data_IF_748265137873
#
_entry.id   IF_748265137873
#
_cell.length_a   1.000
_cell.length_b   1.000
_cell.length_c   1.000
_cell.angle_alpha   90.00
_cell.angle_beta   90.00
_cell.angle_gamma   90.00
#
_symmetry.space_group_name_H-M   'P 1'
#
loop_
_entity.id
_entity.type
_entity.pdbx_description
1 polymer ?
#
# COMPACT_ATOMS: atom_id res chain seq x y z
N UNK A 1 11.21 0.22 2.35
CA UNK A 1 12.41 -0.43 2.05
C UNK A 1 13.33 0.01 1.83
N UNK A 2 14.43 -0.15 2.01
CA UNK A 2 15.66 0.36 1.61
C UNK A 2 16.20 0.03 0.12
N UNK A 3 15.94 -0.94 -0.70
CA UNK A 3 16.04 -1.68 -1.80
C UNK A 3 14.58 -0.93 -2.82
N UNK A 4 13.55 -0.99 -2.45
CA UNK A 4 12.64 0.37 -3.38
C UNK A 4 13.02 1.45 -3.45
N UNK A 5 13.52 1.99 -2.59
CA UNK A 5 14.38 3.31 -2.48
C UNK A 5 15.13 3.65 -3.64
N UNK A 6 16.21 2.64 -3.66
CA UNK A 6 16.89 2.38 -4.89
C UNK A 6 16.58 2.17 -5.99
N UNK A 7 15.46 1.55 -5.98
CA UNK A 7 14.85 1.14 -7.46
C UNK A 7 14.38 2.16 -8.29
N UNK A 8 13.71 3.34 -7.56
CA UNK A 8 13.07 4.25 -8.05
C UNK A 8 13.89 5.64 -7.98
N UNK A 9 15.31 5.41 -7.55
CA UNK A 9 16.19 6.70 -7.85
C UNK A 9 15.84 7.96 -6.51
N UNK A 10 15.55 7.51 -5.61
CA UNK A 10 15.01 8.35 -4.50
C UNK A 10 16.03 8.39 -3.39
N UNK A 11 16.12 8.92 -2.79
CA UNK A 11 17.13 9.29 -1.34
C UNK A 11 16.27 8.04 -0.33
N UNK A 12 16.99 7.70 0.54
CA UNK A 12 16.55 7.32 1.38
C UNK A 12 15.68 8.18 2.54
N UNK A 13 14.15 8.36 3.06
CA UNK A 13 13.52 9.57 3.37
C UNK A 13 13.62 9.03 5.39
N UNK A 14 14.20 10.81 5.26
CA UNK A 14 14.51 10.65 6.88
C UNK A 14 13.34 10.83 7.77
N UNK A 15 12.06 10.42 7.61
CA UNK A 15 11.03 10.30 8.21
C UNK A 15 10.11 9.64 7.27
N UNK A 16 9.02 8.99 8.03
CA UNK A 16 8.02 8.23 7.50
C UNK A 16 6.81 9.05 6.53
N UNK A 17 6.91 8.86 5.15
CA UNK A 17 5.86 9.53 4.42
C UNK A 17 4.22 9.34 4.81
N UNK A 18 3.72 9.75 5.33
CA UNK A 18 2.33 9.42 5.94
C UNK A 18 0.99 10.21 5.10
N UNK A 19 0.51 9.38 4.04
CA UNK A 19 -1.30 9.97 3.49
C UNK A 19 -1.83 8.33 3.93
N UNK A 20 -3.39 9.45 3.35
CA UNK A 20 -4.38 8.28 3.99
C UNK A 20 -5.32 7.42 3.25
N UNK A 21 -5.29 6.46 3.41
CA UNK A 21 -6.27 5.78 2.40
C UNK A 21 -8.20 5.83 2.72
N UNK A 22 -8.47 6.42 1.81
CA UNK A 22 -10.15 6.10 2.32
C UNK A 22 -10.93 5.38 2.16
N UNK A 23 -11.82 5.08 3.08
CA UNK A 23 -12.83 4.06 3.73
C UNK A 23 -13.54 3.56 2.07
N UNK A 24 -13.69 4.39 1.31
CA UNK A 24 -13.88 4.16 0.06
C UNK A 24 -13.04 3.67 -1.23
N UNK A 25 -11.70 3.35 -0.61
CA UNK A 25 -10.68 2.55 -1.45
C UNK A 25 -10.90 1.00 -1.00
N UNK A 26 -11.55 0.84 0.42
CA UNK A 26 -11.44 -0.43 0.46
C UNK A 26 -12.07 -1.64 -0.15
N UNK A 27 -11.41 -2.22 -0.05
CA UNK A 27 -12.02 -3.66 -0.95
C UNK A 27 -11.46 -4.94 -0.14
N UNK A 28 -12.61 -6.30 -0.36
CA UNK A 28 -12.00 -7.57 -0.05
C UNK A 28 -10.07 -8.19 -0.41
N UNK A 29 -9.82 -8.89 0.10
CA UNK A 29 -8.40 -9.57 -0.51
C UNK A 29 -8.85 -10.36 -1.95
N UNK A 30 -10.19 -10.60 -1.89
CA UNK A 30 -10.66 -11.07 -3.79
C UNK A 30 -11.22 -10.70 -4.80
N UNK A 31 -11.30 -9.44 -3.93
CA UNK A 31 -12.15 -7.93 -4.96
C UNK A 31 -11.74 -7.55 -6.01
N UNK A 32 -12.16 -7.15 -7.04
CA UNK A 32 -11.94 -6.62 -8.40
C UNK A 32 -11.29 -5.28 -7.98
N UNK A 33 -10.00 -5.11 -8.74
CA UNK A 33 -9.55 -4.13 -8.50
C UNK A 33 -9.80 -3.51 -9.65
N UNK A 34 -10.05 -1.94 -9.54
CA UNK A 34 -10.54 -1.10 -10.86
C UNK A 34 -10.23 -0.12 -11.05
N UNK A 35 -9.46 0.29 -12.27
CA UNK A 35 -8.69 1.19 -12.66
C UNK A 35 -9.58 2.74 -13.02
N UNK A 36 -9.09 3.48 -11.84
CA UNK A 36 -9.76 4.79 -12.09
C UNK A 36 -9.58 5.53 -13.91
N UNK A 37 -11.25 5.82 -14.20
CA UNK A 37 -10.89 6.81 -15.09
C UNK A 37 -10.68 8.29 -14.79
N UNK A 38 -9.19 8.39 -15.43
CA UNK A 38 -8.72 9.84 -15.66
C UNK A 38 -8.95 10.76 -15.81
N UNK A 39 -8.53 12.10 -15.04
CA UNK A 39 -8.89 13.01 -15.42
C UNK A 39 -7.93 13.73 -15.77
N UNK A 40 -7.34 13.86 -17.23
CA UNK A 40 -6.74 14.82 -17.74
C UNK A 40 -6.77 16.34 -17.24
N UNK A 41 -6.40 17.02 -16.16
CA UNK A 41 -6.08 18.04 -15.64
C UNK A 41 -5.04 19.02 -16.91
N UNK A 42 -5.82 19.61 -17.88
CA UNK A 42 -4.97 20.68 -18.58
C UNK A 42 -4.94 21.56 -17.78
N UNK A 43 -3.30 22.69 -17.55
CA UNK A 43 -3.43 23.50 -16.69
C UNK A 43 -4.86 24.59 -16.80
N UNK A 44 -5.28 24.88 -15.78
CA UNK A 44 -6.53 26.00 -16.16
C UNK A 44 -7.76 25.52 -16.56
N UNK A 45 -8.21 24.07 -17.13
CA UNK A 45 -9.29 23.75 -17.87
C UNK A 45 -9.72 22.77 -17.03
N UNK A 46 -10.91 22.48 -17.13
CA UNK A 46 -11.99 21.49 -16.72
C UNK A 46 -11.57 20.32 -17.66
N UNK A 47 -11.88 19.41 -16.76
CA UNK A 47 -11.34 17.82 -17.63
C UNK A 47 -12.41 18.05 -18.63
N UNK A 48 -12.22 17.51 -20.17
CA UNK A 48 -12.95 17.84 -21.03
C UNK A 48 -12.78 16.03 -21.72
N UNK A 49 -12.42 15.11 -21.00
CA UNK A 49 -12.46 13.74 -21.54
C UNK A 49 -12.35 12.72 -20.41
N UNK A 50 -12.99 11.85 -19.65
CA UNK A 50 -12.62 10.78 -18.51
C UNK A 50 -12.09 9.64 -19.73
N UNK A 51 -10.77 9.67 -19.57
CA UNK A 51 -10.17 8.35 -20.01
C UNK A 51 -9.88 7.65 -18.81
N UNK A 52 -8.92 5.93 -19.39
CA UNK A 52 -9.16 4.90 -18.35
C UNK A 52 -7.40 5.38 -17.89
N UNK A 53 -7.12 5.28 -16.95
CA UNK A 53 -6.19 5.19 -16.08
C UNK A 53 -4.93 4.55 -16.96
N UNK A 54 -3.51 5.00 -17.14
CA UNK A 54 -2.89 3.63 -17.74
C UNK A 54 -1.19 3.48 -16.32
N UNK A 55 -1.72 4.38 -15.12
CA UNK A 55 -0.18 4.34 -14.63
C UNK A 55 -0.77 4.05 -13.14
N UNK A 56 -1.68 2.94 -12.88
CA UNK A 56 -2.08 2.20 -12.04
C UNK A 56 -0.89 1.14 -11.47
N UNK A 57 -0.72 0.80 -10.76
CA UNK A 57 0.59 0.09 -10.11
C UNK A 57 0.48 -0.82 -8.71
N UNK A 58 1.25 -2.10 -8.55
CA UNK A 58 0.44 -2.38 -7.10
C UNK A 58 1.67 -2.13 -6.17
N UNK A 59 1.21 -2.92 -5.17
CA UNK A 59 2.33 -2.64 -3.61
C UNK A 59 1.73 -3.50 -2.71
N UNK A 60 2.34 -4.64 -2.90
CA UNK A 60 2.23 -5.72 -1.58
C UNK A 60 2.67 -4.46 -0.35
N UNK A 61 2.14 -5.14 1.27
CA UNK A 61 2.30 -4.42 2.14
C UNK A 61 2.35 -5.11 3.85
N UNK A 62 2.89 -4.98 4.49
CA UNK A 62 2.54 -5.22 5.53
C UNK A 62 1.57 -4.13 6.39
N UNK A 63 0.27 -4.56 6.79
CA UNK A 63 -0.02 -4.10 7.49
C UNK A 63 -0.84 -4.42 9.05
N UNK A 64 -0.48 -3.36 9.82
CA UNK A 64 -0.54 -3.41 10.86
C UNK A 64 -1.69 -2.73 11.52
N UNK A 65 -2.51 -3.50 12.24
CA UNK A 65 -3.87 -3.27 12.57
C UNK A 65 -3.95 -2.91 14.02
N UNK A 66 -4.15 -1.84 14.41
CA UNK A 66 -4.38 -1.48 15.66
C UNK A 66 -4.98 -1.89 16.73
N UNK A 67 -5.06 -1.96 17.69
CA UNK A 67 -6.20 -2.79 18.95
C UNK A 67 -6.94 -1.88 19.78
N UNK A 68 -5.38 -1.09 20.53
CA UNK A 68 -5.94 -0.17 21.76
C UNK A 68 -5.83 1.44 21.22
N UNK A 69 -6.44 2.18 21.75
CA UNK A 69 -6.28 4.01 21.22
C UNK A 69 -4.85 3.94 21.58
N UNK A 70 -4.19 4.53 20.51
CA UNK A 70 -2.75 5.21 20.40
C UNK A 70 -2.73 6.24 20.22
N UNK A 71 -2.11 7.09 21.06
CA UNK A 71 -2.01 8.53 20.87
C UNK A 71 -0.36 9.16 21.40
N UNK A 72 0.26 9.46 20.75
CA UNK A 72 1.81 9.64 21.32
C UNK A 72 2.16 8.98 22.19
N UNK A 73 2.17 7.43 21.69
CA UNK A 73 2.88 6.70 21.86
C UNK A 73 4.43 6.84 21.85
N UNK A 74 5.43 6.19 22.84
CA UNK A 74 6.63 6.01 22.94
C UNK A 74 7.00 4.61 21.89
N UNK A 75 7.91 4.88 21.31
CA UNK A 75 8.66 3.34 20.55
C UNK A 75 8.53 2.31 21.81
N UNK A 76 9.17 2.40 22.68
CA UNK A 76 9.29 1.27 23.72
C UNK A 76 7.78 0.48 24.04
N UNK A 77 6.60 1.29 23.83
CA UNK A 77 4.92 0.59 24.20
C UNK A 77 4.13 0.42 23.20
N UNK A 78 4.82 0.94 21.62
CA UNK A 78 4.30 0.48 20.33
C UNK A 78 3.46 -0.76 20.44
N UNK A 79 4.48 -1.61 20.45
CA UNK A 79 3.63 -3.40 20.21
C UNK A 79 2.43 -3.57 20.98
N UNK A 80 2.29 -2.87 22.41
CA UNK A 80 1.04 -3.18 23.10
C UNK A 80 -0.09 -2.53 22.64
N UNK A 81 0.08 -1.38 21.35
CA UNK A 81 -1.59 -1.36 20.69
C UNK A 81 -1.57 -2.03 20.12
N UNK A 82 -0.76 -2.93 19.10
CA UNK A 82 -0.70 -3.72 18.09
C UNK A 82 -1.94 -5.00 18.29
N UNK A 83 -2.96 -5.32 17.75
CA UNK A 83 -4.18 -6.40 17.73
C UNK A 83 -2.81 -7.32 16.79
N UNK A 84 -2.63 -7.62 15.56
CA UNK A 84 -2.29 -8.46 14.48
C UNK A 84 -2.38 -7.31 13.70
N UNK A 85 -1.73 -8.26 12.47
CA UNK A 85 -1.16 -8.20 11.37
C UNK A 85 -2.32 -8.64 9.85
N UNK A 86 -1.67 -7.74 8.76
CA UNK A 86 -2.92 -8.23 7.31
C UNK A 86 -2.20 -7.85 6.53
N UNK A 87 -2.62 -8.45 5.02
CA UNK A 87 -2.13 -8.38 4.29
C UNK A 87 -2.63 -6.66 3.33
N UNK A 88 -2.11 -6.08 2.83
CA UNK A 88 -2.40 -4.76 2.18
C UNK A 88 -2.21 -5.24 0.88
N UNK A 89 -2.36 -4.25 -0.28
CA UNK A 89 -2.50 -3.78 -1.62
C UNK A 89 -2.31 -2.33 -1.74
N UNK A 90 -1.65 -1.54 -1.61
CA UNK A 90 -1.56 -0.35 -1.24
C UNK A 90 -1.84 -0.06 -2.98
N UNK A 91 -2.36 -0.10 -4.01
CA UNK A 91 -2.53 0.38 -5.44
C UNK A 91 -2.46 1.97 -5.61
N UNK A 92 -2.06 2.03 -6.32
CA UNK A 92 -1.63 3.43 -6.76
C UNK A 92 -1.74 3.43 -7.94
N UNK A 93 -2.52 4.96 -8.08
CA UNK A 93 -2.81 5.69 -9.76
C UNK A 93 -0.81 6.49 -9.99
N UNK A 94 -0.02 6.55 -10.09
CA UNK A 94 1.13 6.96 -10.49
C UNK A 94 1.03 8.51 -10.78
N UNK A 95 -0.35 8.78 -11.69
CA UNK A 95 -0.25 10.09 -12.57
C UNK A 95 -0.94 11.12 -11.48
N UNK A 96 -1.81 10.16 -10.64
CA UNK A 96 -2.54 11.29 -9.31
C UNK A 96 -1.80 11.49 -8.23
N UNK A 97 -1.19 10.86 -8.08
CA UNK A 97 -0.02 10.01 -6.97
C UNK A 97 1.41 11.98 -7.04
N UNK A 98 1.82 11.26 -8.12
CA UNK A 98 3.16 12.16 -8.96
C UNK A 98 2.98 13.52 -9.15
N UNK A 99 2.19 13.42 -10.72
CA UNK A 99 2.24 13.97 -11.31
C UNK A 99 0.96 15.30 -11.29
N UNK A 100 0.26 15.37 -10.70
CA UNK A 100 -1.29 16.46 -10.49
C UNK A 100 -1.21 16.73 -8.40
N UNK A 101 -0.67 16.58 -7.91
CA UNK A 101 -0.40 16.03 -6.61
C UNK A 101 -0.36 17.29 -5.95
N UNK A 102 1.35 17.91 -6.46
CA UNK A 102 2.31 18.90 -5.70
C UNK A 102 2.64 17.98 -4.18
N UNK A 103 2.90 16.50 -4.24
CA UNK A 103 3.34 15.98 -3.03
C UNK A 103 2.10 15.22 -2.06
N UNK A 104 0.95 15.51 -2.65
CA UNK A 104 -0.77 14.80 -2.06
C UNK A 104 -0.83 13.56 -2.56
N UNK A 105 0.13 12.68 -1.56
CA UNK A 105 -0.33 10.98 -2.41
C UNK A 105 -1.79 10.36 -1.74
N UNK A 106 -2.59 11.01 -1.48
CA UNK A 106 -3.99 10.68 -0.89
C UNK A 106 -4.55 10.79 -2.47
N UNK A 107 -4.04 11.26 -3.34
CA UNK A 107 -4.98 11.25 -4.82
C UNK A 107 -4.67 10.34 -5.70
N UNK A 108 -3.67 9.73 -5.34
CA UNK A 108 -3.17 8.66 -5.93
C UNK A 108 -3.46 7.01 -5.43
N UNK A 109 -3.77 7.21 -4.08
CA UNK A 109 -4.15 6.18 -3.26
C UNK A 109 -5.04 5.54 -2.64
N UNK A 110 -6.10 6.99 -2.92
CA UNK A 110 -7.50 6.90 -2.27
C UNK A 110 -8.39 6.72 -3.96
N UNK A 111 -8.21 5.71 -4.79
CA UNK A 111 -8.98 5.41 -5.60
C UNK A 111 -9.89 4.48 -5.19
N UNK A 112 -11.63 4.47 -6.00
CA UNK A 112 -12.06 2.88 -5.13
C UNK A 112 -11.26 1.51 -5.46
N UNK A 113 -11.65 0.74 -4.73
CA UNK A 113 -11.06 -0.47 -4.78
C UNK A 113 -9.37 -0.69 -4.42
N UNK A 114 -8.75 0.56 -4.28
CA UNK A 114 -7.02 0.40 -4.39
C UNK A 114 -6.80 0.32 -3.16
N UNK A 115 -7.06 -0.42 -2.09
CA UNK A 115 -6.91 -0.51 -0.72
C UNK A 115 -7.61 -2.18 -0.33
N UNK A 116 -7.16 -3.12 -1.11
CA UNK A 116 -7.49 -4.69 -0.94
C UNK A 116 -6.87 -5.02 -0.03
N UNK A 117 -7.41 -5.65 1.16
CA UNK A 117 -7.36 -5.60 2.54
C UNK A 117 -7.76 -7.31 3.03
N UNK A 118 -7.13 -7.84 3.61
CA UNK A 118 -6.78 -9.15 4.07
C UNK A 118 -6.21 -10.33 3.66
N UNK A 119 -6.77 -11.77 3.84
CA UNK A 119 -7.67 -12.32 3.87
C UNK A 119 -8.35 -12.10 5.03
N UNK A 120 -7.17 -11.91 6.33
CA UNK A 120 -7.97 -12.23 7.90
C UNK A 120 -6.80 -11.10 8.75
N UNK A 121 -6.93 -10.61 9.82
CA UNK A 121 -6.04 -10.71 10.91
C UNK A 121 -5.72 -11.35 11.76
N UNK A 122 -4.52 -11.68 11.79
CA UNK A 122 -3.71 -12.47 12.12
C UNK A 122 -3.21 -12.31 13.72
N UNK A 123 -3.55 -12.52 14.92
CA UNK A 123 -3.40 -11.95 15.87
C UNK A 123 -1.46 -11.83 16.09
N UNK A 124 -1.62 -10.86 16.93
CA UNK A 124 0.04 -10.64 17.35
C UNK A 124 0.50 -11.49 17.84
N UNK A 125 0.49 -12.79 18.65
CA UNK A 125 1.04 -13.98 19.52
C UNK A 125 1.35 -15.08 18.44
N UNK A 126 0.32 -14.95 17.34
CA UNK A 126 0.53 -16.24 16.39
C UNK A 126 2.23 -15.56 15.08
N UNK A 127 1.92 -14.16 15.20
CA UNK A 127 2.92 -13.76 14.47
C UNK A 127 4.40 -13.38 15.24
N UNK A 128 5.62 -14.35 15.63
CA UNK A 128 6.56 -14.16 16.66
C UNK A 128 7.29 -13.16 16.30
N UNK A 129 7.50 -12.31 14.94
CA UNK A 129 8.94 -12.05 13.70
C UNK A 129 8.08 -10.83 13.07
N UNK A 130 7.19 -10.03 13.25
CA UNK A 130 6.50 -9.15 12.47
C UNK A 130 7.28 -8.62 11.86
N UNK A 131 8.47 -8.47 11.92
CA UNK A 131 10.27 -7.71 11.13
C UNK A 131 10.89 -8.67 10.35
N UNK A 132 10.84 -10.48 9.93
CA UNK A 132 11.20 -11.17 9.56
C UNK A 132 10.40 -11.35 8.50
N UNK A 133 9.30 -11.19 7.68
CA UNK A 133 8.43 -11.96 6.93
C UNK A 133 8.85 -11.99 5.78
N UNK A 134 8.67 -12.86 4.54
CA UNK A 134 9.08 -13.02 3.46
C UNK A 134 7.52 -12.37 2.88
N UNK A 135 7.69 -11.38 2.38
CA UNK A 135 6.92 -10.60 1.58
C UNK A 135 6.91 -10.60 -0.33
N UNK A 136 5.83 -11.20 -0.97
CA UNK A 136 5.68 -11.15 -2.50
C UNK A 136 4.19 -10.82 -3.26
N UNK A 137 4.48 -10.76 -4.34
CA UNK A 137 3.63 -10.16 -5.52
C UNK A 137 4.08 -10.62 -7.04
N UNK A 138 2.91 -11.27 -7.45
CA UNK A 138 2.86 -11.83 -8.92
C UNK A 138 1.54 -11.60 -9.71
N UNK A 139 2.29 -10.92 -10.79
CA UNK A 139 1.22 -10.67 -11.89
C UNK A 139 1.18 -11.43 -12.76
N UNK A 140 0.15 -11.97 -13.37
CA UNK A 140 0.06 -12.70 -14.10
C UNK A 140 1.05 -14.49 -14.44
N UNK A 141 0.88 -14.98 -13.13
CA UNK A 141 2.00 -15.74 -12.64
C UNK A 141 3.55 -15.40 -12.54
N UNK A 142 3.97 -14.13 -13.23
CA UNK A 142 5.35 -13.93 -12.88
C UNK A 142 5.82 -13.13 -11.55
N UNK A 143 6.37 -13.30 -10.93
CA UNK A 143 7.16 -13.03 -9.60
C UNK A 143 7.86 -11.44 -10.16
N UNK A 144 6.94 -10.22 -9.50
CA UNK A 144 7.37 -9.23 -9.79
C UNK A 144 7.73 -8.26 -7.97
N UNK A 145 7.32 -8.50 -7.00
CA UNK A 145 7.92 -7.89 -5.60
C UNK A 145 8.62 -9.50 -5.07
N UNK A 146 9.63 -9.20 -4.42
CA UNK A 146 10.06 -10.61 -3.44
C UNK A 146 10.63 -9.89 -2.77
N UNK A 147 10.60 -9.56 -1.48
CA UNK A 147 11.16 -9.02 -0.12
C UNK A 147 11.06 -9.23 1.40
N UNK A 148 11.73 -9.09 1.81
CA UNK A 148 11.34 -9.37 3.51
C UNK A 148 11.14 -7.86 4.16
N UNK A 149 10.65 -8.32 5.34
CA UNK A 149 10.19 -7.16 6.24
C UNK A 149 11.10 -6.55 7.40
N UNK A 150 11.92 -7.14 7.18
CA UNK A 150 13.69 -6.77 7.69
C UNK A 150 14.13 -5.73 6.89
N UNK A 151 14.09 -5.43 5.84
CA UNK A 151 14.61 -4.20 4.99
C UNK A 151 13.66 -3.26 4.96
N UNK A 152 12.68 -3.16 5.82
CA UNK A 152 12.01 -1.69 6.38
C UNK A 152 13.00 -0.60 6.99
N UNK A 153 12.80 0.59 6.05
CA UNK A 153 13.54 1.64 6.53
C UNK A 153 13.17 2.20 7.95
N UNK A 154 12.10 2.06 8.18
CA UNK A 154 11.62 2.35 9.56
C UNK A 154 11.04 1.06 10.28
N UNK A 155 11.15 0.86 11.33
CA UNK A 155 10.43 -0.74 12.12
C UNK A 155 9.05 -0.19 12.56
N UNK A 156 8.42 -1.36 12.61
CA UNK A 156 7.09 -1.47 12.97
C UNK A 156 6.62 -0.46 14.28
N UNK A 157 7.50 -0.64 15.39
CA UNK A 157 8.02 0.65 17.13
C UNK A 157 7.65 1.55 16.16
N UNK A 158 8.97 2.20 15.44
CA UNK A 158 9.01 3.76 14.69
C UNK A 158 7.82 3.85 14.33
N UNK A 159 7.25 3.15 13.00
CA UNK A 159 6.07 3.72 12.27
C UNK A 159 4.74 3.71 13.17
N UNK A 160 4.59 3.10 14.28
CA UNK A 160 3.32 3.58 15.13
C UNK A 160 3.31 4.54 16.10
N UNK A 161 4.70 4.42 16.64
CA UNK A 161 4.97 5.84 17.42
C UNK A 161 5.10 6.86 16.45
N UNK A 162 5.49 7.06 15.68
CA UNK A 162 5.56 8.31 14.55
C UNK A 162 4.02 9.18 14.29
N UNK A 163 3.46 7.60 13.56
CA UNK A 163 1.85 8.22 13.27
C UNK A 163 1.14 8.60 14.55
N UNK A 164 1.60 7.45 15.16
CA UNK A 164 1.01 8.05 17.08
C UNK A 164 0.80 9.58 17.24
N UNK A 165 1.92 10.83 16.85
CA UNK A 165 2.48 12.00 17.18
C UNK A 165 1.31 12.56 16.50
N UNK A 166 1.22 12.29 15.50
CA UNK A 166 0.26 13.45 14.42
C UNK A 166 -1.16 13.10 14.34
N UNK A 167 -1.41 12.03 14.71
CA UNK A 167 -2.91 11.43 15.07
C UNK A 167 -3.36 10.33 15.59
N UNK A 168 -4.26 10.46 16.48
CA UNK A 168 -4.92 9.28 17.42
C UNK A 168 -5.31 8.07 16.18
N UNK A 169 -4.43 7.27 16.55
CA UNK A 169 -5.34 5.78 16.25
C UNK A 169 -6.15 5.36 17.03
N UNK A 170 -7.21 4.26 16.63
CA UNK A 170 -8.03 3.89 17.11
C UNK A 170 -8.18 2.43 16.41
N UNK A 171 -8.66 1.23 17.57
CA UNK A 171 -8.93 -0.50 17.03
C UNK A 171 -9.76 -0.05 15.97
N UNK A 172 -8.75 -0.77 15.21
CA UNK A 172 -9.50 -1.53 13.83
C UNK A 172 -8.70 -0.55 12.54
N UNK A 173 -7.69 0.62 13.02
CA UNK A 173 -7.05 1.12 12.17
C UNK A 173 -5.80 0.26 11.19
N UNK A 174 -5.30 0.76 10.12
CA UNK A 174 -4.36 0.10 9.70
C UNK A 174 -3.68 0.73 8.93
N UNK A 175 -2.02 0.32 9.68
CA UNK A 175 -1.35 1.24 9.05
C UNK A 175 -0.10 0.05 8.05
N UNK A 176 -0.28 0.68 6.50
CA UNK A 176 0.24 0.14 5.17
C UNK A 176 1.48 0.67 5.28
N UNK A 177 2.99 -0.54 5.63
CA UNK A 177 4.13 -0.28 6.38
C UNK A 177 4.95 0.25 4.80
N UNK A 178 4.67 0.38 4.22
CA UNK A 178 5.48 0.44 2.90
C UNK A 178 5.74 -0.65 1.92
N UNK A 179 6.03 -0.65 0.40
CA UNK A 179 6.33 -1.97 0.14
C UNK A 179 8.00 -2.16 -0.59
N UNK A 180 8.19 -3.20 -0.43
CA UNK A 180 9.18 -3.96 -1.35
C UNK A 180 9.86 -3.68 -2.39
N UNK A 181 10.72 -3.84 -3.19
CA UNK A 181 11.11 -3.36 -4.72
C UNK A 181 10.30 -4.38 -5.37
N UNK A 182 10.43 -4.15 -6.99
CA UNK A 182 9.65 -5.14 -8.06
C UNK A 182 7.87 -4.04 -8.02
N UNK A 183 7.63 -2.69 -8.22
CA UNK A 183 7.03 -2.13 -8.00
C UNK A 183 6.82 -1.63 -9.81
N UNK A 184 5.64 -1.70 -10.48
CA UNK A 184 5.94 -0.98 -12.15
C UNK A 184 6.27 -0.11 -12.80
N UNK A 185 6.34 0.93 -11.32
CA UNK A 185 6.97 2.22 -11.98
C UNK A 185 8.23 1.96 -12.00
N UNK A 186 9.17 0.75 -11.18
CA UNK A 186 10.63 1.17 -11.00
C UNK A 186 11.02 -0.33 -11.74
N UNK A 187 10.27 -0.38 -12.90
CA UNK A 187 10.66 -1.59 -14.17
C UNK A 187 11.28 -0.74 -15.36
N UNK A 188 12.37 -1.26 -16.15
CA UNK A 188 12.56 -0.74 -17.18
C UNK A 188 12.36 -1.38 -18.62
N UNK A 189 11.66 -1.06 -19.14
CA UNK A 189 10.21 0.13 -19.48
C UNK A 189 9.57 -0.05 -18.45
N UNK A 190 9.11 0.90 -18.00
CA UNK A 190 7.63 0.38 -17.05
C UNK A 190 6.59 0.01 -17.64
N UNK A 191 5.79 -0.81 -16.07
CA UNK A 191 5.03 -1.86 -16.47
C UNK A 191 4.01 -1.26 -15.15
N UNK A 192 2.80 -1.10 -16.17
CA UNK A 192 1.36 -1.04 -15.17
C UNK A 192 0.28 -1.65 -15.56
N UNK A 193 -0.51 -1.76 -14.52
CA UNK A 193 -1.92 -2.72 -14.67
C UNK A 193 -2.79 -2.36 -15.98
N UNK A 194 -3.23 -3.66 -16.17
CA UNK A 194 -4.20 -3.21 -17.66
C UNK A 194 -5.28 -4.08 -17.49
N UNK A 195 -6.49 -3.79 -17.48
CA UNK A 195 -7.33 -5.13 -17.55
C UNK A 195 -7.41 -6.17 -18.22
N UNK A 196 -7.93 -7.06 -17.19
CA UNK A 196 -7.44 -8.86 -17.55
C UNK A 196 -6.24 -8.90 -16.37
N UNK A 197 -5.81 -8.01 -15.74
CA UNK A 197 -4.69 -8.12 -15.07
C UNK A 197 -4.74 -8.96 -14.10
N UNK A 198 -3.83 -10.16 -13.26
CA UNK A 198 -4.49 -10.84 -12.24
C UNK A 198 -2.93 -10.46 -11.49
N UNK A 199 -3.26 -9.90 -10.08
CA UNK A 199 -2.34 -10.04 -9.05
C UNK A 199 -2.73 -11.11 -8.08
N UNK A 200 -1.53 -11.81 -7.38
CA UNK A 200 -1.73 -13.05 -6.72
C UNK A 200 -0.23 -12.51 -5.67
N UNK A 201 -0.71 -12.28 -4.07
CA UNK A 201 0.13 -11.59 -3.33
C UNK A 201 -0.03 -11.64 -1.60
N UNK A 202 0.85 -11.98 -0.90
CA UNK A 202 0.96 -13.11 0.16
C UNK A 202 2.10 -12.48 1.45
N UNK A 203 2.58 -12.79 2.21
CA UNK A 203 2.98 -12.45 3.27
C UNK A 203 2.98 -14.11 4.01
N UNK A 204 4.25 -14.44 4.83
CA UNK A 204 4.19 -15.76 5.29
C UNK A 204 3.95 -15.51 6.71
N UNK A 205 2.48 -16.41 6.58
CA UNK A 205 1.52 -16.65 7.94
C UNK A 205 0.75 -15.90 7.83
N UNK A 206 0.23 -14.90 7.30
CA UNK A 206 -0.63 -13.84 6.66
C UNK A 206 -2.06 -14.77 5.66
N UNK A 207 -1.30 -15.44 5.21
CA UNK A 207 -2.12 -15.76 3.75
C UNK A 207 -2.01 -15.32 2.70
N UNK A 208 -2.90 -14.95 1.87
CA UNK A 208 -2.62 -14.65 0.32
C UNK A 208 -3.70 -13.52 -0.27
N UNK A 209 -3.89 -13.22 -1.18
CA UNK A 209 -4.68 -12.19 -1.89
C UNK A 209 -4.58 -12.54 -3.61
N UNK A 210 -5.75 -12.32 -4.02
CA UNK A 210 -5.77 -12.66 -5.43
C UNK A 210 -6.67 -11.65 -5.68
N UNK A 211 -6.46 -10.36 -7.04
CA UNK A 211 -7.31 -9.66 -7.37
C UNK A 211 -7.00 -9.84 -9.06
N UNK A 212 -8.31 -9.09 -9.52
CA UNK A 212 -8.41 -9.11 -11.24
C UNK A 212 -8.91 -7.64 -11.46
N UNK A 213 -7.97 -7.11 -12.32
CA UNK A 213 -7.93 -5.93 -12.93
C UNK A 213 -8.73 -5.80 -13.85
N UNK A 214 -9.73 -4.58 -13.60
CA UNK A 214 -10.91 -4.55 -14.50
C UNK A 214 -11.25 -3.01 -14.84
N UNK A 215 -11.50 -2.83 -16.17
CA UNK A 215 -11.99 -1.33 -16.24
C UNK A 215 -13.00 -0.48 -15.21
N UNK A 216 -12.66 0.31 -15.41
CA UNK A 216 -14.12 1.36 -14.39
C UNK A 216 -15.44 0.76 -14.86
N UNK A 217 -16.27 0.68 -13.79
CA UNK A 217 -17.61 0.36 -14.14
C UNK A 217 -18.32 1.99 -13.14
N UNK A 218 -19.51 2.21 -13.99
CA UNK A 218 -20.43 3.27 -13.70
C UNK A 218 -21.01 2.40 -11.99
#
# INVERSE_FOLDING_TARGET
>A
YVDHAKEVGAPLPKEPIIFLKPTSSLSGPNDEVMLPKGIILKKGKAPSRLVDSKRSDWEVELGIVIGDKARSVPESKAMQYVAGYTIVNDVSERAYQLDAAAGQWTRGKGCDTFCPVGPWLVTKDEISRPQNLSIWLELNGKKMQNGNTNTMVFNIKELISYVSHYMTLYPGDIIATGTPPGVGMGMKPPRYLKKGDEMKLGIDGLGMQIQKVISWKK
#
